data_IF_143845524542
#
_entry.id   IF_143845524542
#
_cell.length_a   1.000
_cell.length_b   1.000
_cell.length_c   1.000
_cell.angle_alpha   90.00
_cell.angle_beta   90.00
_cell.angle_gamma   90.00
#
_symmetry.space_group_name_H-M   'P 1'
#
loop_
_entity.id
_entity.type
_entity.pdbx_description
1 polymer ?
#
# COMPACT_ATOMS: atom_id res chain seq x y z
N UNK A 1 -31.88 29.16 -17.88
CA UNK A 1 -31.40 28.65 -16.90
C UNK A 1 -31.25 29.03 -15.53
N UNK A 2 -31.80 28.23 -14.81
CA UNK A 2 -32.73 28.14 -13.52
C UNK A 2 -31.58 28.14 -12.88
N UNK A 3 -31.23 29.13 -11.86
CA UNK A 3 -30.03 29.17 -10.89
C UNK A 3 -30.67 28.30 -9.74
N UNK A 4 -30.05 27.39 -9.60
CA UNK A 4 -30.41 26.40 -8.43
C UNK A 4 -29.79 26.54 -7.16
N UNK A 5 -30.93 27.32 -6.38
CA UNK A 5 -30.29 28.47 -5.14
C UNK A 5 -30.04 27.33 -4.01
N UNK A 6 -28.91 27.56 -3.65
CA UNK A 6 -27.97 27.18 -2.56
C UNK A 6 -28.65 28.28 -1.18
N UNK A 7 -29.56 28.95 -1.20
CA UNK A 7 -30.29 29.13 -0.05
C UNK A 7 -30.74 28.60 0.74
N UNK A 8 -31.95 27.52 0.80
CA UNK A 8 -32.35 26.76 0.74
C UNK A 8 -31.67 25.84 1.27
N UNK A 9 -30.74 24.83 0.43
CA UNK A 9 -29.82 24.04 1.03
C UNK A 9 -28.77 24.70 2.28
N UNK A 10 -28.68 25.62 2.05
CA UNK A 10 -27.65 26.65 3.51
C UNK A 10 -28.07 26.41 4.84
N UNK A 11 -30.14 26.96 4.70
CA UNK A 11 -30.87 27.07 5.86
C UNK A 11 -30.55 25.24 6.37
N UNK A 12 -31.12 24.79 5.95
CA UNK A 12 -31.06 23.23 6.04
C UNK A 12 -29.94 22.64 6.43
N UNK A 13 -28.72 22.85 5.95
CA UNK A 13 -27.49 22.23 6.59
C UNK A 13 -27.29 22.86 8.06
N UNK A 14 -27.43 24.75 8.25
CA UNK A 14 -27.45 24.93 9.59
C UNK A 14 -28.35 24.95 10.63
N UNK A 15 -30.08 24.00 9.97
CA UNK A 15 -30.51 23.53 11.42
C UNK A 15 -30.36 22.51 11.45
N UNK A 16 -29.74 21.71 10.80
CA UNK A 16 -28.94 20.21 11.12
C UNK A 16 -27.68 20.59 11.92
N UNK A 17 -27.05 21.83 11.53
CA UNK A 17 -26.10 21.68 12.71
C UNK A 17 -26.36 22.10 14.27
N UNK A 18 -27.84 23.46 13.81
CA UNK A 18 -28.25 23.87 15.45
C UNK A 18 -28.45 22.56 15.97
N UNK A 19 -29.18 21.49 15.94
CA UNK A 19 -29.83 19.94 16.19
C UNK A 19 -28.80 19.42 16.29
N UNK A 20 -28.12 19.46 16.46
CA UNK A 20 -26.18 19.18 17.24
C UNK A 20 -26.32 17.44 16.00
N UNK A 21 -27.49 17.66 14.88
CA UNK A 21 -27.11 16.26 14.03
C UNK A 21 -26.18 16.43 12.80
N UNK A 22 -25.39 17.46 12.79
CA UNK A 22 -24.01 17.86 12.13
C UNK A 22 -22.73 17.39 12.81
N UNK A 23 -22.52 16.54 12.76
CA UNK A 23 -20.86 16.25 13.46
C UNK A 23 -19.80 16.20 12.14
N UNK A 24 -18.97 17.43 12.21
CA UNK A 24 -17.78 17.42 11.09
C UNK A 24 -17.18 16.10 11.17
N UNK A 25 -17.67 15.33 9.97
CA UNK A 25 -16.84 13.86 9.87
C UNK A 25 -15.66 14.77 8.74
N UNK A 26 -14.09 14.15 9.22
CA UNK A 26 -13.34 14.28 9.23
C UNK A 26 -12.65 13.94 7.42
N UNK A 27 -13.76 13.22 7.12
CA UNK A 27 -13.59 12.97 5.59
C UNK A 27 -13.20 13.86 4.61
N UNK A 28 -12.87 15.28 5.05
CA UNK A 28 -12.47 17.03 4.15
C UNK A 28 -11.64 17.12 4.78
N UNK A 29 -10.89 16.71 6.18
CA UNK A 29 -9.45 17.12 7.12
C UNK A 29 -8.33 16.68 6.07
N UNK A 30 -7.47 17.49 5.63
CA UNK A 30 -5.73 17.13 5.36
C UNK A 30 -5.53 15.78 5.69
N UNK A 31 -5.52 15.73 7.36
CA UNK A 31 -4.93 14.56 8.15
C UNK A 31 -5.74 13.38 7.36
N UNK A 32 -7.22 13.44 7.49
CA UNK A 32 -7.79 12.07 6.12
C UNK A 32 -6.98 11.51 5.46
N UNK A 33 -7.09 13.01 4.79
CA UNK A 33 -6.35 12.93 3.61
C UNK A 33 -5.00 12.47 3.38
N UNK A 34 -4.31 12.39 4.19
CA UNK A 34 -2.84 12.34 4.51
C UNK A 34 -2.78 10.63 4.88
N UNK A 35 -3.71 10.44 5.87
CA UNK A 35 -4.04 9.00 6.11
C UNK A 35 -4.59 7.82 5.05
N UNK A 36 -5.49 8.15 4.20
CA UNK A 36 -5.87 7.65 3.18
C UNK A 36 -4.82 7.57 2.08
N UNK A 37 -4.11 8.69 2.21
CA UNK A 37 -2.66 8.43 1.48
C UNK A 37 -1.56 7.89 1.58
N UNK A 38 -1.55 7.45 2.30
CA UNK A 38 -0.28 6.48 3.25
C UNK A 38 -0.79 5.14 3.08
N UNK A 39 -1.88 4.78 3.33
CA UNK A 39 -2.60 3.33 2.99
C UNK A 39 -2.37 3.06 1.89
N UNK A 40 -3.09 4.16 0.93
CA UNK A 40 -3.35 4.04 -0.18
C UNK A 40 -1.45 3.43 -0.62
N UNK A 41 -0.39 3.97 -0.68
CA UNK A 41 0.39 3.86 -0.86
C UNK A 41 1.37 2.98 -0.41
N UNK A 42 0.81 1.98 0.55
CA UNK A 42 1.26 0.46 1.31
C UNK A 42 0.50 -0.27 1.12
N UNK A 43 -0.63 -0.61 0.22
CA UNK A 43 -1.30 -1.25 -0.30
C UNK A 43 -0.25 -1.52 -1.69
N UNK A 44 0.02 -0.03 -2.31
CA UNK A 44 0.61 -0.53 -3.95
C UNK A 44 1.56 -0.61 -3.55
N UNK A 45 3.33 -0.81 -2.75
CA UNK A 45 4.11 -1.05 -2.09
C UNK A 45 4.03 -2.59 -1.97
N UNK A 46 2.97 -2.83 -1.53
CA UNK A 46 2.65 -4.24 -1.67
C UNK A 46 2.33 -5.06 -2.97
N UNK A 47 1.60 -4.51 -3.73
CA UNK A 47 1.10 -4.63 -4.78
C UNK A 47 2.47 -5.25 -5.85
N UNK A 48 2.94 -4.19 -5.72
CA UNK A 48 4.19 -4.16 -6.66
C UNK A 48 5.07 -4.98 -6.51
N UNK A 49 5.44 -4.87 -4.86
CA UNK A 49 5.86 -6.09 -4.82
C UNK A 49 5.82 -7.71 -4.71
N UNK A 50 4.68 -8.35 -4.98
CA UNK A 50 3.78 -9.29 -5.85
C UNK A 50 4.21 -9.38 -6.98
N UNK A 51 3.85 -8.35 -7.88
CA UNK A 51 4.43 -8.24 -8.91
C UNK A 51 6.10 -8.89 -9.53
N UNK A 52 6.51 -8.30 -8.86
CA UNK A 52 8.32 -8.57 -9.04
C UNK A 52 8.13 -10.09 -8.73
N UNK A 53 7.83 -10.24 -7.73
CA UNK A 53 8.08 -11.40 -7.12
C UNK A 53 7.24 -12.53 -8.42
N UNK A 54 5.82 -12.17 -8.97
CA UNK A 54 5.11 -12.88 -9.73
C UNK A 54 6.05 -13.13 -11.32
N UNK A 55 6.33 -12.04 -11.95
CA UNK A 55 7.30 -11.74 -12.83
C UNK A 55 8.86 -12.36 -12.59
N UNK A 56 9.13 -12.38 -11.52
CA UNK A 56 10.48 -13.48 -11.54
C UNK A 56 9.97 -14.81 -11.61
N UNK A 57 9.21 -15.49 -11.21
CA UNK A 57 8.52 -16.56 -11.25
C UNK A 57 8.27 -17.15 -12.76
N UNK A 58 7.70 -16.11 -13.36
CA UNK A 58 7.30 -16.00 -14.82
C UNK A 58 8.54 -15.96 -15.65
N UNK A 59 9.43 -15.44 -15.18
CA UNK A 59 10.37 -15.36 -16.50
C UNK A 59 11.40 -16.61 -16.15
N UNK A 60 11.34 -17.34 -14.82
CA UNK A 60 12.39 -18.51 -15.04
C UNK A 60 11.41 -19.81 -15.19
N UNK A 61 10.09 -19.53 -14.94
CA UNK A 61 9.51 -20.73 -15.68
C UNK A 61 9.65 -20.93 -17.59
N UNK A 62 9.80 -19.59 -18.24
CA UNK A 62 10.45 -19.89 -19.31
C UNK A 62 11.72 -20.73 -19.91
N UNK A 63 12.63 -20.19 -18.60
CA UNK A 63 14.41 -21.29 -18.59
C UNK A 63 14.08 -22.49 -18.56
N UNK A 64 12.74 -22.92 -17.69
CA UNK A 64 13.04 -24.37 -17.11
C UNK A 64 12.90 -24.70 -15.82
N UNK A 65 13.86 -23.76 -14.73
CA UNK A 65 13.68 -24.17 -13.34
C UNK A 65 12.30 -23.31 -12.62
N UNK A 66 11.87 -24.53 -12.29
CA UNK A 66 10.62 -24.23 -11.24
C UNK A 66 11.02 -23.55 -10.30
N UNK A 67 10.74 -22.34 -9.76
CA UNK A 67 10.70 -22.25 -8.39
C UNK A 67 10.78 -22.70 -6.73
N UNK A 68 8.81 -23.31 -7.26
CA UNK A 68 8.84 -24.47 -6.19
C UNK A 68 8.21 -23.66 -5.13
N UNK A 69 7.61 -24.10 -3.93
CA UNK A 69 7.10 -23.64 -2.73
C UNK A 69 8.48 -22.88 -2.26
N UNK A 70 8.28 -21.91 -1.92
CA UNK A 70 9.19 -20.84 -0.85
C UNK A 70 8.58 -19.77 0.07
N UNK A 71 8.96 -19.70 1.51
CA UNK A 71 9.13 -18.48 2.03
C UNK A 71 9.62 -17.47 1.51
N UNK A 72 8.72 -16.11 1.81
CA UNK A 72 9.40 -14.77 2.28
C UNK A 72 11.14 -14.78 2.36
N UNK A 73 11.39 -15.48 3.09
CA UNK A 73 12.53 -15.40 3.72
C UNK A 73 13.66 -16.73 3.02
N UNK A 74 13.11 -17.23 2.47
CA UNK A 74 13.60 -18.29 1.46
C UNK A 74 14.01 -18.11 -0.07
N UNK A 75 12.97 -17.47 -0.70
CA UNK A 75 12.67 -17.19 -1.90
C UNK A 75 14.12 -16.19 -2.42
N UNK A 76 14.79 -15.69 -2.03
CA UNK A 76 15.92 -14.52 -2.80
C UNK A 76 17.01 -15.94 -2.92
N UNK A 77 17.54 -16.27 -1.74
CA UNK A 77 18.06 -17.55 -1.77
C UNK A 77 18.16 -18.54 -2.68
N UNK A 78 16.78 -19.05 -3.46
CA UNK A 78 16.51 -20.48 -3.77
C UNK A 78 16.37 -19.78 -5.39
N UNK A 79 16.14 -18.18 -5.62
CA UNK A 79 16.11 -17.67 -6.85
C UNK A 79 18.16 -18.03 -7.69
N UNK A 80 18.34 -17.36 -6.56
CA UNK A 80 19.95 -17.07 -6.35
C UNK A 80 20.78 -18.49 -7.20
N UNK A 81 20.36 -19.37 -6.44
CA UNK A 81 20.55 -20.93 -6.22
C UNK A 81 19.75 -21.51 -8.28
N UNK A 82 19.06 -21.07 -8.01
CA UNK A 82 18.22 -21.69 -9.88
C UNK A 82 18.89 -20.57 -11.05
N UNK A 83 19.14 -19.71 -10.83
CA UNK A 83 19.58 -18.89 -12.04
C UNK A 83 21.73 -19.19 -11.82
N UNK A 84 22.20 -19.74 -11.20
CA UNK A 84 24.04 -20.13 -10.66
C UNK A 84 24.00 -20.65 -12.20
N UNK A 85 25.04 -19.80 -12.73
CA UNK A 85 25.71 -20.69 -13.73
C UNK A 85 25.29 -20.14 -15.00
N UNK A 86 24.30 -19.18 -15.08
CA UNK A 86 23.79 -18.57 -16.53
C UNK A 86 23.62 -17.58 -16.44
N UNK A 87 24.65 -16.56 -16.66
CA UNK A 87 25.19 -14.80 -16.86
C UNK A 87 24.17 -14.24 -16.85
N UNK A 88 23.30 -14.39 -18.04
CA UNK A 88 22.40 -13.83 -18.61
C UNK A 88 20.56 -13.69 -17.43
N UNK A 89 20.97 -14.78 -16.78
CA UNK A 89 19.45 -14.79 -15.57
C UNK A 89 20.45 -14.50 -13.97
N UNK A 90 21.38 -14.69 -14.11
CA UNK A 90 22.02 -14.30 -12.85
C UNK A 90 22.14 -12.57 -12.76
N UNK A 91 22.39 -11.70 -13.88
CA UNK A 91 22.27 -10.37 -14.22
C UNK A 91 20.73 -10.16 -13.92
N UNK A 92 19.91 -10.35 -14.61
CA UNK A 92 18.29 -10.19 -14.35
C UNK A 92 17.89 -10.15 -13.13
N UNK A 93 18.36 -11.40 -12.64
CA UNK A 93 17.16 -11.73 -11.14
C UNK A 93 18.01 -11.23 -10.17
N UNK A 94 19.46 -10.74 -10.01
CA UNK A 94 20.15 -10.00 -9.34
C UNK A 94 19.32 -7.52 -9.29
N UNK A 95 19.16 -7.70 -10.58
CA UNK A 95 18.41 -6.35 -10.81
C UNK A 95 16.60 -6.83 -10.10
N UNK A 96 16.27 -7.61 -10.34
CA UNK A 96 14.79 -7.96 -9.47
C UNK A 96 14.89 -8.14 -8.02
N UNK A 97 15.76 -8.80 -7.94
CA UNK A 97 15.69 -9.18 -6.18
C UNK A 97 15.96 -7.83 -5.67
N UNK A 98 17.13 -6.86 -6.24
CA UNK A 98 17.39 -5.69 -6.05
C UNK A 98 15.89 -4.47 -5.65
N UNK A 99 15.10 -4.73 -6.54
CA UNK A 99 13.71 -4.03 -6.66
C UNK A 99 13.04 -4.54 -5.73
N UNK A 100 13.26 -6.10 -5.26
CA UNK A 100 12.07 -6.79 -4.48
C UNK A 100 12.53 -6.29 -3.41
N UNK A 101 13.65 -5.90 -2.57
CA UNK A 101 14.21 -5.98 -1.25
C UNK A 101 14.09 -4.22 -1.20
N UNK A 102 14.37 -3.35 -2.22
CA UNK A 102 13.45 -1.87 -1.70
C UNK A 102 12.19 -1.89 -1.30
N UNK A 103 11.73 -2.45 -2.18
CA UNK A 103 10.20 -2.53 -2.26
C UNK A 103 9.54 -2.86 -0.86
N UNK A 104 9.99 -3.82 -0.53
CA UNK A 104 10.01 -4.80 0.82
C UNK A 104 10.52 -3.81 2.09
N UNK A 105 11.51 -3.26 1.83
CA UNK A 105 12.02 -2.31 2.87
C UNK A 105 10.84 -1.01 3.07
N UNK A 106 10.47 -0.33 2.16
CA UNK A 106 9.64 1.02 1.63
C UNK A 106 8.14 0.59 2.49
N UNK A 107 8.06 -0.51 2.07
CA UNK A 107 6.22 -1.03 2.72
C UNK A 107 6.66 -1.18 3.99
N UNK A 108 7.74 -2.18 5.07
CA UNK A 108 8.07 -1.77 5.88
C UNK A 108 8.46 -1.15 6.95
N UNK A 109 8.44 0.39 6.37
CA UNK A 109 8.52 1.57 6.78
C UNK A 109 7.15 2.28 6.76
N UNK A 110 6.04 2.02 5.37
CA UNK A 110 5.13 2.42 5.33
C UNK A 110 4.21 1.80 6.60
N UNK A 111 4.26 0.38 6.55
CA UNK A 111 3.22 -0.23 7.81
C UNK A 111 3.55 0.28 9.03
N UNK A 112 4.67 0.74 9.50
CA UNK A 112 5.64 0.84 10.57
C UNK A 112 4.73 2.53 10.75
N UNK A 113 4.73 3.53 9.67
CA UNK A 113 3.77 5.00 9.82
C UNK A 113 2.28 4.10 10.12
N UNK A 114 2.09 3.77 9.81
CA UNK A 114 0.16 3.30 9.59
C UNK A 114 0.08 2.76 11.60
N UNK A 115 0.85 1.72 11.65
CA UNK A 115 0.95 1.46 13.13
C UNK A 115 0.69 2.25 14.44
N UNK A 116 1.44 3.09 13.83
CA UNK A 116 1.97 4.36 15.02
C UNK A 116 0.62 5.08 14.96
N UNK A 117 0.17 6.06 13.80
CA UNK A 117 -1.35 6.73 14.14
C UNK A 117 -1.97 5.42 14.58
N UNK A 118 -2.51 3.91 14.33
CA UNK A 118 -3.33 3.83 14.47
C UNK A 118 -3.20 3.57 16.54
N UNK A 119 -1.81 3.13 16.62
CA UNK A 119 -1.85 3.14 18.37
C UNK A 119 -2.21 4.50 19.14
N UNK A 120 -1.76 5.64 18.25
CA UNK A 120 -2.53 6.82 18.67
C UNK A 120 -3.48 7.07 18.76
N UNK A 121 -4.65 6.71 17.56
CA UNK A 121 -5.92 6.74 17.92
C UNK A 121 -6.28 5.91 19.08
N UNK A 122 -5.89 4.82 19.48
CA UNK A 122 -6.56 3.79 19.96
C UNK A 122 -6.61 4.43 21.60
N UNK A 123 -5.88 5.59 21.85
CA UNK A 123 -5.72 6.17 23.26
C UNK A 123 -6.59 7.42 23.09
N UNK A 124 -7.35 7.94 22.55
CA UNK A 124 -8.62 8.81 22.37
C UNK A 124 -10.10 8.17 22.18
N UNK A 125 -10.25 6.80 21.95
CA UNK A 125 -11.50 6.59 22.19
C UNK A 125 -11.55 5.90 23.65
N UNK A 126 -10.97 5.78 24.47
CA UNK A 126 -11.05 5.32 26.01
C UNK A 126 -11.13 6.45 27.09
N UNK A 127 -11.81 7.63 26.35
CA UNK A 127 -12.24 8.71 27.54
C UNK A 127 -13.29 9.44 27.43
#
# INVERSE_FOLDING_TARGET
>A
MTVKTDRKDARGIAQLIRMGWFRPVHAKSVDAQEIRALMSARKQLLGRLIDVELSIRGILRDFGPKVGPVTRKTFEARIRELVAGQATLERIATAMLSVRSALKAEYGRLHKAVLAIVRDDAVVAGS
#
